data_IF_124521058358
#
_entry.id   IF_124521058358
#
_cell.length_a   1.000
_cell.length_b   1.000
_cell.length_c   1.000
_cell.angle_alpha   90.00
_cell.angle_beta   90.00
_cell.angle_gamma   90.00
#
_symmetry.space_group_name_H-M   'P 1'
#
loop_
_entity.id
_entity.type
_entity.pdbx_description
1 polymer ?
#
# COMPACT_ATOMS: atom_id res chain seq x y z
N UNK A 1 23.43 1.95 4.63
CA UNK A 1 22.19 2.47 4.73
C UNK A 1 21.69 2.17 6.09
N UNK A 2 21.60 3.07 6.96
CA UNK A 2 20.96 2.60 8.37
C UNK A 2 19.59 1.85 8.29
N UNK A 3 19.27 1.31 8.83
CA UNK A 3 17.88 0.06 8.79
C UNK A 3 16.88 1.18 9.53
N UNK A 4 15.97 1.58 8.93
CA UNK A 4 14.82 2.58 9.35
C UNK A 4 13.86 1.91 10.12
N UNK A 5 13.36 0.75 10.26
CA UNK A 5 13.03 -0.02 10.53
C UNK A 5 13.60 -0.71 11.96
N UNK A 6 14.27 -0.95 11.99
CA UNK A 6 15.27 -1.31 12.87
C UNK A 6 15.66 0.07 14.43
N UNK A 7 15.73 1.22 13.05
CA UNK A 7 15.34 2.51 14.23
C UNK A 7 14.06 2.84 14.48
N UNK A 8 13.21 2.63 14.07
CA UNK A 8 11.77 3.42 14.61
C UNK A 8 11.01 1.96 15.57
N UNK A 9 11.75 0.55 15.31
CA UNK A 9 11.02 0.03 16.26
C UNK A 9 11.57 -0.60 17.28
N UNK A 10 13.31 0.06 17.29
CA UNK A 10 13.81 -0.59 18.55
C UNK A 10 14.63 0.57 19.01
N UNK A 11 15.23 1.15 18.36
CA UNK A 11 16.53 2.13 18.42
C UNK A 11 15.59 3.23 18.80
N UNK A 12 14.32 3.36 18.52
CA UNK A 12 13.31 4.46 19.31
C UNK A 12 12.89 4.73 20.99
N UNK A 13 13.14 3.46 21.13
CA UNK A 13 12.46 2.93 22.20
C UNK A 13 13.71 2.48 23.23
N UNK A 14 14.85 2.65 23.19
CA UNK A 14 16.28 2.72 23.98
C UNK A 14 16.20 3.45 25.03
N UNK A 15 15.94 4.32 25.01
CA UNK A 15 15.97 5.57 26.44
C UNK A 15 14.68 6.03 26.97
N UNK A 16 14.21 4.57 26.96
CA UNK A 16 12.66 4.43 27.91
C UNK A 16 13.35 5.00 29.36
N UNK A 17 12.31 5.49 29.97
CA UNK A 17 12.52 5.76 31.81
C UNK A 17 10.81 5.61 32.22
N UNK A 18 11.11 4.63 33.15
CA UNK A 18 10.24 4.22 34.14
C UNK A 18 10.27 5.06 35.62
N UNK A 19 8.64 5.75 35.72
CA UNK A 19 8.54 6.61 36.86
C UNK A 19 7.21 5.58 37.66
N UNK A 20 7.64 5.56 39.21
CA UNK A 20 6.57 4.83 39.58
C UNK A 20 5.85 6.00 40.46
N UNK A 21 4.14 6.32 39.98
CA UNK A 21 3.47 7.04 40.52
C UNK A 21 2.31 5.72 41.55
N UNK A 22 2.48 5.50 42.80
CA UNK A 22 2.10 5.00 43.85
C UNK A 22 2.08 3.17 42.94
N UNK A 23 0.71 2.79 42.95
CA UNK A 23 0.32 1.16 42.20
C UNK A 23 0.74 1.29 40.96
N UNK A 24 1.06 2.53 39.92
CA UNK A 24 1.06 3.01 38.85
C UNK A 24 2.59 3.13 37.89
N UNK A 25 2.72 2.13 37.03
CA UNK A 25 4.37 2.58 36.38
C UNK A 25 4.00 3.22 35.27
N UNK A 26 3.96 4.45 35.16
CA UNK A 26 4.51 5.68 34.45
C UNK A 26 5.73 5.15 32.83
N UNK A 27 5.55 5.22 32.12
CA UNK A 27 6.47 4.65 30.88
C UNK A 27 6.71 6.35 29.98
N UNK A 28 7.48 6.64 30.48
CA UNK A 28 8.06 7.90 29.13
C UNK A 28 9.29 7.93 28.39
N UNK A 29 8.89 8.34 27.34
CA UNK A 29 10.17 8.53 26.34
C UNK A 29 11.02 9.35 26.61
N UNK A 30 12.46 9.42 26.09
CA UNK A 30 13.35 10.39 26.18
C UNK A 30 12.86 11.64 25.14
N UNK A 31 12.96 12.55 25.71
CA UNK A 31 11.93 13.88 24.40
C UNK A 31 13.07 14.22 23.62
N UNK A 32 14.89 14.08 24.02
CA UNK A 32 15.75 14.57 23.12
C UNK A 32 16.09 13.48 22.27
N UNK A 33 16.10 12.42 22.76
CA UNK A 33 16.23 11.04 22.07
C UNK A 33 15.30 11.09 21.19
N UNK A 34 14.24 11.12 21.63
CA UNK A 34 12.92 10.91 20.46
C UNK A 34 12.81 12.17 19.29
N UNK A 35 13.23 13.57 19.63
CA UNK A 35 13.69 14.41 18.20
C UNK A 35 14.63 14.24 17.55
N UNK A 36 15.55 13.47 18.30
CA UNK A 36 16.82 13.04 17.00
C UNK A 36 16.41 11.84 16.16
N UNK A 37 15.42 10.85 16.75
CA UNK A 37 15.10 9.68 16.33
C UNK A 37 14.36 10.23 14.85
N UNK A 38 13.34 10.88 15.01
CA UNK A 38 12.17 11.45 13.87
C UNK A 38 13.30 12.34 12.97
N UNK A 39 13.85 13.08 13.41
CA UNK A 39 15.20 13.91 12.63
C UNK A 39 15.58 12.92 12.07
N UNK A 40 16.26 12.08 12.26
CA UNK A 40 17.07 10.97 11.46
C UNK A 40 16.26 10.10 10.35
N UNK A 41 14.93 9.97 11.21
CA UNK A 41 13.72 9.27 9.83
C UNK A 41 13.71 9.83 8.60
N UNK A 42 13.12 11.82 9.24
CA UNK A 42 12.87 12.32 8.34
C UNK A 42 13.66 12.65 7.61
N UNK A 43 15.00 13.08 7.59
CA UNK A 43 15.94 13.29 7.08
C UNK A 43 16.22 12.49 6.13
N UNK A 44 16.20 10.54 6.33
CA UNK A 44 16.76 9.73 5.39
C UNK A 44 16.47 9.66 3.73
N UNK A 45 17.47 10.02 3.28
CA UNK A 45 17.93 9.76 1.73
C UNK A 45 16.77 8.42 1.15
N UNK A 46 16.32 8.60 -0.28
CA UNK A 46 16.26 6.88 -0.66
C UNK A 46 17.65 7.04 -1.47
N UNK A 47 18.50 6.46 -1.25
CA UNK A 47 19.48 5.90 -2.50
C UNK A 47 18.52 5.39 -3.59
N UNK A 48 19.66 4.94 -4.75
CA UNK A 48 19.55 4.80 -6.01
C UNK A 48 19.64 3.49 -5.95
N UNK A 49 18.84 1.93 -5.63
CA UNK A 49 18.90 0.68 -6.01
C UNK A 49 18.91 -0.12 -4.59
N UNK A 50 17.97 1.54 -3.71
CA UNK A 50 17.80 -0.03 -2.39
C UNK A 50 16.92 -0.45 -2.48
N UNK A 51 15.43 -0.39 -3.26
CA UNK A 51 14.59 -1.45 -3.13
C UNK A 51 15.42 -3.18 -3.93
N UNK A 52 14.73 -4.08 -3.11
CA UNK A 52 15.39 -5.26 -3.42
C UNK A 52 15.13 -5.93 -4.79
N UNK A 53 15.77 -6.28 -5.69
CA UNK A 53 15.58 -6.43 -6.99
C UNK A 53 14.32 -7.80 -7.47
N UNK A 54 13.91 -8.09 -7.86
CA UNK A 54 12.65 -9.03 -7.57
C UNK A 54 12.74 -10.02 -9.31
N UNK A 55 14.03 -11.15 -9.34
CA UNK A 55 14.56 -11.66 -10.27
C UNK A 55 13.09 -12.81 -10.78
N UNK A 56 12.07 -12.61 -10.32
CA UNK A 56 11.43 -13.59 -10.73
C UNK A 56 10.09 -12.99 -11.28
N UNK A 57 9.62 -11.58 -10.92
CA UNK A 57 8.77 -10.30 -11.54
C UNK A 57 9.44 -10.75 -12.99
N UNK A 58 7.66 -10.88 -13.50
CA UNK A 58 7.58 -10.52 -15.57
C UNK A 58 6.72 -9.71 -15.46
N UNK A 59 6.26 -9.01 -14.90
CA UNK A 59 5.33 -7.33 -15.06
C UNK A 59 5.58 -6.89 -13.90
N UNK A 60 5.90 -5.39 -14.27
CA UNK A 60 5.83 -4.64 -12.99
C UNK A 60 5.96 -3.60 -13.32
N UNK A 61 5.12 -2.10 -12.57
CA UNK A 61 4.27 -0.78 -13.07
C UNK A 61 4.96 0.13 -12.03
N UNK A 62 5.42 1.36 -12.11
CA UNK A 62 5.79 2.34 -11.30
C UNK A 62 4.65 3.31 -11.43
N UNK A 63 4.14 3.74 -10.14
CA UNK A 63 3.74 4.64 -9.86
C UNK A 63 4.14 5.79 -8.82
N UNK A 64 3.68 6.99 -8.97
CA UNK A 64 4.04 8.05 -7.86
C UNK A 64 3.13 8.46 -6.96
N UNK A 65 3.46 8.58 -5.82
CA UNK A 65 2.31 8.87 -4.66
C UNK A 65 2.39 10.63 -4.91
N UNK A 66 1.04 11.04 -4.95
CA UNK A 66 -0.23 12.54 -4.87
C UNK A 66 -0.15 12.78 -3.26
N UNK A 67 -0.56 14.18 -3.50
CA UNK A 67 -0.52 14.52 -1.49
C UNK A 67 -1.71 13.68 -1.50
N UNK A 68 -2.23 13.59 -0.14
CA UNK A 68 -1.33 13.69 1.16
C UNK A 68 -0.02 13.11 1.38
N UNK A 69 0.24 11.78 0.34
CA UNK A 69 1.63 10.84 0.55
C UNK A 69 0.67 9.57 0.57
N UNK A 70 1.25 8.67 1.10
CA UNK A 70 1.27 6.97 1.40
C UNK A 70 1.46 6.45 2.75
N UNK A 71 0.20 6.25 3.60
CA UNK A 71 0.11 5.71 4.71
C UNK A 71 0.27 4.34 4.80
N UNK A 72 1.11 3.77 5.57
CA UNK A 72 0.58 1.50 5.67
C UNK A 72 1.28 1.76 7.18
N UNK A 73 0.77 0.21 7.69
CA UNK A 73 0.86 -0.05 8.36
C UNK A 73 0.04 0.30 10.12
N UNK A 74 -0.38 1.73 9.58
CA UNK A 74 -0.88 2.55 10.80
C UNK A 74 -1.39 1.72 11.79
N UNK A 75 -2.09 0.37 11.80
CA UNK A 75 -2.30 -0.64 12.65
C UNK A 75 -1.73 -1.64 13.71
N UNK A 76 0.09 -1.15 13.10
CA UNK A 76 1.16 -1.48 14.32
C UNK A 76 1.18 -0.79 15.40
N UNK A 77 1.47 -1.20 16.62
CA UNK A 77 1.54 -0.33 17.62
C UNK A 77 2.99 0.36 17.74
N UNK A 78 3.10 1.48 18.10
CA UNK A 78 3.78 2.62 18.46
C UNK A 78 3.93 3.17 19.14
N UNK A 79 2.36 3.35 19.78
CA UNK A 79 2.69 4.48 21.03
C UNK A 79 3.21 3.83 22.59
N UNK A 80 3.54 4.42 23.25
CA UNK A 80 3.88 4.47 24.66
C UNK A 80 3.04 5.11 25.55
N UNK A 81 2.42 6.39 24.82
CA UNK A 81 1.89 7.79 25.49
C UNK A 81 2.54 8.53 26.36
N UNK A 82 1.89 9.48 26.15
CA UNK A 82 2.56 10.63 27.22
C UNK A 82 3.46 11.71 27.00
N UNK A 83 3.45 11.47 25.82
CA UNK A 83 4.30 12.50 25.02
C UNK A 83 3.66 13.11 23.58
N UNK A 84 3.75 14.82 23.07
CA UNK A 84 3.00 15.26 21.51
C UNK A 84 4.15 14.93 20.71
N UNK A 85 5.47 14.85 20.69
CA UNK A 85 6.37 14.57 19.73
C UNK A 85 6.72 13.15 18.97
N UNK A 86 5.84 12.38 20.19
CA UNK A 86 5.73 10.57 19.57
C UNK A 86 5.18 10.18 18.03
N UNK A 87 5.47 9.09 17.55
CA UNK A 87 4.77 8.83 16.46
C UNK A 87 3.68 7.50 16.93
N UNK A 88 2.57 8.12 16.98
CA UNK A 88 1.75 7.50 17.71
C UNK A 88 1.20 6.06 16.75
N UNK A 89 1.16 6.21 15.66
CA UNK A 89 0.89 5.19 14.64
C UNK A 89 2.24 4.48 14.05
N UNK A 90 1.78 3.29 13.81
CA UNK A 90 3.16 2.17 13.76
C UNK A 90 3.52 2.31 12.40
N UNK A 91 4.53 1.72 11.37
CA UNK A 91 4.16 2.01 10.27
C UNK A 91 5.06 0.43 9.78
N UNK A 92 5.20 -0.23 8.21
CA UNK A 92 5.51 -0.95 7.93
C UNK A 92 6.66 -0.59 7.22
N UNK A 93 7.89 -2.11 7.68
CA UNK A 93 9.12 -2.04 7.15
C UNK A 93 9.32 -3.47 7.29
N UNK A 94 10.01 -3.41 5.40
CA UNK A 94 10.99 -4.59 4.89
C UNK A 94 11.87 -5.41 6.03
N UNK A 95 11.95 -6.50 6.58
CA UNK A 95 12.73 -6.63 7.71
C UNK A 95 14.47 -6.64 7.20
N UNK A 96 14.64 -6.90 5.64
CA UNK A 96 15.92 -7.31 5.34
C UNK A 96 16.59 -6.17 4.93
N UNK A 97 15.89 -4.90 3.66
CA UNK A 97 16.19 -3.95 4.15
C UNK A 97 15.72 -2.77 4.65
N UNK A 98 15.20 -2.66 5.45
CA UNK A 98 14.80 -1.52 6.45
C UNK A 98 13.87 -0.85 5.71
N UNK A 99 13.61 -0.82 4.42
CA UNK A 99 12.87 0.15 3.81
C UNK A 99 11.25 -0.07 3.97
N UNK A 100 10.39 0.98 4.08
CA UNK A 100 8.84 0.85 3.92
C UNK A 100 8.20 0.61 2.97
N UNK A 101 7.67 -0.74 2.72
CA UNK A 101 7.08 -1.33 1.69
C UNK A 101 5.63 -1.08 1.50
N UNK A 102 4.74 -1.70 0.76
CA UNK A 102 3.25 -2.24 0.86
C UNK A 102 3.43 -3.51 0.69
N UNK A 103 2.84 -4.04 1.78
CA UNK A 103 2.86 -5.79 1.26
C UNK A 103 1.84 -6.22 -0.10
N UNK A 104 2.65 -7.56 -0.44
CA UNK A 104 1.65 -7.95 -1.94
C UNK A 104 0.57 -8.50 -1.55
N UNK A 105 0.64 -8.77 -0.24
CA UNK A 105 -1.41 -8.91 0.06
C UNK A 105 -2.27 -7.95 0.23
N UNK A 106 -1.00 -6.44 0.27
CA UNK A 106 -2.19 -5.73 0.78
C UNK A 106 -2.84 -5.32 -0.34
N UNK A 107 -1.74 -4.91 -1.81
CA UNK A 107 -2.18 -5.20 -2.91
C UNK A 107 -2.72 -6.16 -3.65
N UNK A 108 -2.87 -7.08 -3.39
CA UNK A 108 -3.74 -8.38 -4.14
C UNK A 108 -5.45 -8.30 -3.17
N UNK A 109 -5.13 -7.88 -2.18
CA UNK A 109 -6.30 -7.27 -1.12
C UNK A 109 -7.01 -6.26 -1.91
N UNK A 110 -6.92 -5.23 -2.66
CA UNK A 110 -7.17 -4.27 -2.97
C UNK A 110 -7.62 -4.59 -4.46
N UNK A 111 -6.73 -4.83 -5.31
CA UNK A 111 -7.04 -5.58 -6.48
C UNK A 111 -8.28 -6.85 -6.03
N UNK A 112 -8.21 -7.85 -5.71
CA UNK A 112 -9.71 -8.40 -5.08
C UNK A 112 -10.83 -7.96 -5.06
N UNK A 113 -10.61 -6.86 -3.79
CA UNK A 113 -11.61 -6.04 -3.59
C UNK A 113 -12.21 -5.65 -4.72
N UNK A 114 -11.50 -4.95 -5.67
CA UNK A 114 -12.08 -4.19 -6.92
C UNK A 114 -12.79 -5.13 -7.91
N UNK A 115 -12.02 -6.31 -7.92
CA UNK A 115 -12.48 -7.36 -9.25
C UNK A 115 -13.79 -8.31 -8.09
N UNK A 116 -14.55 -8.12 -6.70
CA UNK A 116 -15.28 -8.79 -6.90
C UNK A 116 -16.39 -8.12 -6.10
N UNK A 117 -16.08 -6.75 -6.00
CA UNK A 117 -17.29 -6.16 -5.77
C UNK A 117 -18.11 -5.64 -6.78
N UNK A 118 -19.47 -5.41 -6.21
CA UNK A 118 -20.77 -4.80 -7.57
C UNK A 118 -20.42 -5.97 -8.71
N UNK A 119 -20.04 -7.09 -8.08
CA UNK A 119 -20.17 -8.50 -9.79
C UNK A 119 -19.18 -8.11 -10.64
N UNK A 120 -18.23 -7.67 -9.90
CA UNK A 120 -16.92 -7.26 -11.24
C UNK A 120 -17.31 -6.01 -12.01
N UNK A 121 -18.24 -5.23 -11.81
CA UNK A 121 -18.49 -3.97 -12.51
C UNK A 121 -17.66 -3.41 -13.11
N UNK A 122 -16.70 -2.85 -11.84
CA UNK A 122 -15.48 -1.79 -11.60
C UNK A 122 -14.51 -2.25 -12.61
N UNK A 123 -14.57 -3.73 -12.93
CA UNK A 123 -13.19 -4.33 -13.56
C UNK A 123 -13.25 -4.75 -14.93
N UNK A 124 -15.06 -4.67 -15.24
CA UNK A 124 -15.57 -4.74 -16.44
C UNK A 124 -15.52 -3.52 -16.91
N UNK A 125 -15.55 -2.10 -16.65
CA UNK A 125 -15.84 -1.03 -17.23
C UNK A 125 -14.05 -0.49 -17.53
N UNK A 126 -13.00 -1.20 -16.50
CA UNK A 126 -11.43 -0.85 -16.78
C UNK A 126 -11.45 -1.41 -18.44
N UNK A 127 -11.85 -2.23 -18.45
CA UNK A 127 -11.73 -3.41 -19.62
C UNK A 127 -12.15 -3.27 -20.78
N UNK A 128 -13.25 -2.59 -20.95
CA UNK A 128 -13.99 -1.87 -21.88
C UNK A 128 -13.08 -0.84 -22.12
N UNK A 129 -12.87 0.21 -21.06
CA UNK A 129 -11.80 0.83 -21.37
C UNK A 129 -10.72 1.35 -22.41
N UNK A 130 -10.04 -0.07 -22.18
CA UNK A 130 -8.99 -0.56 -22.28
C UNK A 130 -9.47 -1.08 -24.07
N UNK A 131 -10.86 -1.62 -24.20
CA UNK A 131 -10.78 -2.30 -25.49
C UNK A 131 -10.46 -0.82 -26.75
N UNK A 132 -10.33 0.56 -25.84
CA UNK A 132 -10.72 1.67 -27.04
C UNK A 132 -10.00 2.58 -26.91
N UNK A 133 -9.00 2.23 -26.06
CA UNK A 133 -7.51 2.86 -25.99
C UNK A 133 -6.33 2.45 -27.44
N UNK A 134 -6.09 3.32 -27.74
CA UNK A 134 -5.32 3.20 -29.07
C UNK A 134 -4.22 4.45 -29.17
N UNK A 135 -3.63 4.52 -28.09
CA UNK A 135 -2.87 5.59 -28.30
C UNK A 135 -1.16 5.43 -28.18
N UNK A 136 -0.65 3.94 -27.76
CA UNK A 136 0.50 3.68 -27.40
C UNK A 136 0.12 2.31 -28.67
N UNK A 137 1.30 1.89 -29.05
CA UNK A 137 1.45 0.15 -30.08
C UNK A 137 1.09 -0.83 -28.48
N UNK A 138 1.71 -0.75 -27.46
CA UNK A 138 0.99 -1.77 -26.92
C UNK A 138 -0.19 -1.81 -26.18
N UNK A 139 -0.95 -0.35 -26.12
CA UNK A 139 -2.09 -0.23 -26.32
C UNK A 139 -3.06 -1.03 -27.55
N UNK A 140 -2.77 -0.51 -28.55
CA UNK A 140 -3.28 -1.13 -29.77
C UNK A 140 -3.21 -2.98 -29.59
N UNK A 141 -2.39 -3.06 -29.63
CA UNK A 141 -2.13 -4.63 -29.27
C UNK A 141 -2.69 -4.93 -28.29
N UNK A 142 -3.58 -4.49 -27.08
CA UNK A 142 -4.36 -4.44 -25.80
C UNK A 142 -5.79 -4.87 -26.35
N UNK A 143 -6.04 -3.61 -27.33
CA UNK A 143 -7.33 -3.25 -27.66
C UNK A 143 -8.06 -4.37 -28.19
N UNK A 144 -6.67 -4.78 -29.77
CA UNK A 144 -7.05 -5.80 -31.18
C UNK A 144 -7.02 -7.15 -30.13
N UNK A 145 -6.31 -7.32 -29.25
CA UNK A 145 -6.25 -8.90 -28.37
C UNK A 145 -8.02 -9.31 -27.79
N UNK A 146 -8.07 -7.75 -27.09
CA UNK A 146 -9.60 -7.59 -26.70
C UNK A 146 -10.89 -7.57 -27.66
N UNK A 147 -10.55 -7.11 -28.81
CA UNK A 147 -11.32 -6.97 -29.70
C UNK A 147 -12.09 -8.28 -30.39
N UNK A 148 -10.31 -9.09 -30.59
CA UNK A 148 -10.60 -10.58 -31.68
C UNK A 148 -10.94 -11.34 -30.72
N UNK A 149 -10.81 -11.69 -29.54
CA UNK A 149 -10.62 -12.64 -28.73
C UNK A 149 -12.40 -12.72 -29.04
N UNK A 150 -12.82 -14.13 -29.21
CA UNK A 150 -14.43 -14.32 -28.62
C UNK A 150 -14.94 -14.89 -27.96
N UNK A 151 -13.97 -15.08 -26.56
CA UNK A 151 -14.82 -15.42 -25.69
C UNK A 151 -14.43 -13.98 -24.65
N UNK A 152 -14.22 -13.01 -25.11
CA UNK A 152 -14.25 -11.94 -24.20
C UNK A 152 -15.30 -11.76 -23.61
N UNK A 153 -16.50 -11.89 -23.62
CA UNK A 153 -17.76 -11.63 -23.52
C UNK A 153 -17.81 -12.41 -22.38
N UNK A 154 -17.72 -13.67 -22.32
CA UNK A 154 -17.60 -15.18 -21.40
C UNK A 154 -16.73 -14.85 -20.75
N UNK A 155 -14.75 -14.30 -20.68
CA UNK A 155 -14.33 -14.02 -19.83
C UNK A 155 -15.08 -12.46 -18.52
N UNK A 156 -15.69 -11.77 -19.16
CA UNK A 156 -16.65 -10.63 -18.42
C UNK A 156 -17.44 -10.90 -17.79
N UNK A 157 -17.67 -11.71 -18.80
CA UNK A 157 -19.21 -12.55 -17.54
C UNK A 157 -18.57 -13.39 -16.34
N UNK A 158 -17.75 -14.15 -16.73
CA UNK A 158 -16.50 -14.97 -15.33
C UNK A 158 -15.90 -13.40 -14.35
N UNK A 159 -16.41 -12.24 -14.81
CA UNK A 159 -15.93 -11.69 -13.62
C UNK A 159 -16.79 -11.34 -12.90
N UNK A 160 -17.96 -11.76 -13.05
CA UNK A 160 -19.34 -11.03 -12.48
C UNK A 160 -20.07 -12.19 -11.79
N UNK A 161 -19.30 -13.33 -11.69
CA UNK A 161 -19.92 -14.27 -10.92
C UNK A 161 -19.31 -14.19 -9.04
N UNK A 162 -20.00 -13.58 -8.47
CA UNK A 162 -19.74 -13.53 -7.30
C UNK A 162 -18.24 -13.47 -6.31
N UNK A 163 -18.10 -14.08 -5.24
CA UNK A 163 -16.70 -14.65 -4.73
C UNK A 163 -15.93 -15.21 -5.63
N UNK A 164 -16.54 -16.56 -5.98
CA UNK A 164 -16.17 -17.52 -6.51
C UNK A 164 -16.06 -17.46 -8.35
N UNK A 165 -15.79 -16.25 -8.96
CA UNK A 165 -15.39 -16.28 -10.28
C UNK A 165 -14.22 -16.90 -10.48
N UNK A 166 -14.32 -17.47 -11.84
CA UNK A 166 -13.14 -18.09 -12.28
C UNK A 166 -11.52 -17.02 -12.13
N UNK A 167 -12.21 -16.08 -12.34
CA UNK A 167 -11.14 -14.89 -12.42
C UNK A 167 -10.78 -14.84 -11.24
N UNK A 168 -11.49 -14.45 -10.06
CA UNK A 168 -10.79 -14.13 -8.47
C UNK A 168 -10.38 -15.63 -7.90
N UNK A 169 -10.72 -16.77 -8.55
CA UNK A 169 -9.69 -18.38 -8.17
C UNK A 169 -8.93 -18.17 -8.84
N UNK A 170 -8.87 -17.91 -9.42
CA UNK A 170 -7.41 -18.34 -10.33
C UNK A 170 -6.16 -17.44 -10.22
N UNK A 171 -6.76 -15.83 -10.02
CA UNK A 171 -5.82 -15.04 -10.27
C UNK A 171 -5.33 -14.70 -8.90
N UNK A 172 -6.68 -14.55 -8.17
CA UNK A 172 -6.71 -14.75 -5.89
C UNK A 172 -6.68 -15.63 -5.17
N UNK A 173 -7.03 -16.89 -5.67
CA UNK A 173 -7.23 -17.59 -4.60
C UNK A 173 -6.25 -18.81 -5.31
N UNK A 174 -5.38 -18.74 -6.25
CA UNK A 174 -4.43 -20.25 -7.05
C UNK A 174 -5.17 -21.03 -6.99
N UNK A 175 -6.48 -21.04 -7.24
CA UNK A 175 -7.46 -22.46 -7.36
C UNK A 175 -8.20 -22.18 -9.28
N UNK A 176 -8.02 -23.80 -9.66
CA UNK A 176 -8.83 -23.83 -11.34
C UNK A 176 -10.24 -23.83 -10.61
N UNK A 177 -10.72 -24.60 -9.83
CA UNK A 177 -12.43 -24.68 -9.33
C UNK A 177 -12.03 -24.81 -7.40
N UNK A 178 -13.27 -24.83 -7.02
CA UNK A 178 -13.46 -24.86 -5.71
C UNK A 178 -12.50 -26.06 -5.18
N UNK A 179 -12.28 -27.39 -5.86
CA UNK A 179 -11.62 -28.54 -5.62
C UNK A 179 -10.19 -28.52 -5.60
N UNK A 180 -9.53 -27.54 -6.90
CA UNK A 180 -8.29 -27.73 -7.40
C UNK A 180 -7.14 -27.07 -7.17
N UNK A 181 -6.81 -27.10 -7.18
CA UNK A 181 -5.08 -25.97 -6.69
C UNK A 181 -4.48 -25.86 -7.80
N UNK A 182 -4.12 -24.65 -8.00
CA UNK A 182 -3.03 -24.58 -9.27
C UNK A 182 -1.58 -24.45 -8.74
N UNK A 183 -0.78 -25.27 -9.75
CA UNK A 183 0.32 -25.22 -9.71
C UNK A 183 1.07 -24.18 -9.65
N UNK A 184 1.90 -23.67 -8.48
CA UNK A 184 2.90 -22.51 -7.81
C UNK A 184 3.35 -21.88 -8.90
N UNK A 185 3.90 -22.14 -10.21
CA UNK A 185 4.35 -21.94 -11.32
C UNK A 185 3.31 -21.06 -12.54
N UNK A 186 2.18 -21.33 -12.30
CA UNK A 186 0.94 -21.10 -12.84
C UNK A 186 0.29 -19.73 -12.00
N UNK A 187 0.42 -19.24 -11.35
CA UNK A 187 -0.12 -18.47 -10.14
C UNK A 187 0.51 -17.22 -10.13
N UNK A 188 -0.55 -15.98 -9.97
CA UNK A 188 0.13 -14.94 -10.25
C UNK A 188 0.19 -14.82 -8.82
N UNK A 189 2.05 -13.94 -8.53
CA UNK A 189 2.33 -13.43 -7.43
C UNK A 189 2.64 -12.19 -7.37
N UNK A 190 2.04 -11.85 -6.71
CA UNK A 190 2.19 -10.00 -6.00
C UNK A 190 3.01 -10.41 -5.19
N UNK A 191 4.46 -9.52 -5.62
CA UNK A 191 5.44 -9.03 -4.42
C UNK A 191 4.62 -7.79 -3.71
N UNK A 192 5.55 -7.48 -2.97
CA UNK A 192 5.88 -6.15 -2.12
C UNK A 192 6.53 -5.19 -2.86
N UNK A 193 5.39 -4.19 -2.62
CA UNK A 193 5.96 -2.59 -4.08
C UNK A 193 6.96 -1.93 -2.86
N UNK A 194 7.66 -1.37 -3.40
CA UNK A 194 9.38 -0.24 -2.64
C UNK A 194 9.13 0.53 -3.24
N UNK A 195 9.49 1.76 -2.57
CA UNK A 195 9.83 3.20 -2.95
C UNK A 195 11.44 3.17 -3.74
N UNK A 196 10.98 3.72 -4.99
CA UNK A 196 12.42 3.53 -5.35
C UNK A 196 13.10 4.65 -6.07
N UNK A 197 12.40 6.02 -6.26
CA UNK A 197 12.61 7.08 -6.47
C UNK A 197 11.99 8.13 -5.76
N UNK A 198 12.64 9.37 -4.66
CA UNK A 198 11.89 10.60 -4.65
C UNK A 198 12.33 11.55 -5.24
N UNK A 199 11.25 12.64 -5.97
CA UNK A 199 10.95 13.73 -6.53
C UNK A 199 11.46 14.87 -5.57
N UNK A 200 11.63 14.37 -3.99
CA UNK A 200 11.55 15.97 -3.05
C UNK A 200 13.13 15.91 -3.33
N UNK A 201 13.01 16.91 -2.48
CA UNK A 201 14.85 18.18 -2.46
C UNK A 201 15.72 16.66 -1.39
N UNK A 202 16.85 16.81 -1.75
CA UNK A 202 17.51 15.69 -1.29
C UNK A 202 17.10 14.62 -1.40
N UNK A 203 16.21 14.09 -1.68
CA UNK A 203 15.77 12.16 -2.08
C UNK A 203 14.74 11.71 -0.77
N UNK A 204 14.40 12.64 -0.04
CA UNK A 204 13.86 12.67 1.45
C UNK A 204 12.57 11.93 0.99
N UNK A 205 12.02 10.94 1.71
CA UNK A 205 10.91 10.09 1.02
C UNK A 205 9.85 9.65 2.39
N UNK A 206 10.28 10.07 4.05
CA UNK A 206 9.75 10.26 4.91
C UNK A 206 9.25 10.92 5.45
N UNK A 207 8.18 11.31 6.23
CA UNK A 207 7.65 12.63 6.56
C UNK A 207 6.57 12.30 7.92
N UNK A 208 6.77 13.73 8.60
CA UNK A 208 5.27 13.45 9.69
C UNK A 208 4.13 13.79 9.14
N UNK A 209 3.14 13.49 10.25
CA UNK A 209 1.51 14.47 9.34
C UNK A 209 0.90 14.07 11.07
N UNK A 210 -0.41 14.78 11.00
CA UNK A 210 -1.02 15.03 12.37
C UNK A 210 -2.55 14.74 11.89
N UNK A 211 -2.79 14.04 12.70
CA UNK A 211 -4.73 13.75 12.77
C UNK A 211 -5.01 14.11 14.43
N UNK A 212 -5.94 15.40 13.79
CA UNK A 212 -6.81 15.87 15.08
C UNK A 212 -7.77 15.47 15.68
N UNK A 213 -8.51 14.25 16.21
CA UNK A 213 -9.35 14.04 16.79
C UNK A 213 -10.06 14.90 17.60
N UNK A 214 -11.24 15.10 17.41
CA UNK A 214 -12.20 16.16 18.63
C UNK A 214 -12.80 14.94 19.20
N UNK A 215 -12.42 14.35 20.24
CA UNK A 215 -13.40 13.53 21.23
C UNK A 215 -13.44 13.48 22.58
N UNK A 216 -14.74 13.43 22.86
CA UNK A 216 -14.80 14.47 24.20
C UNK A 216 -14.85 12.95 25.12
N UNK A 217 -13.99 12.48 26.32
CA UNK A 217 -13.94 11.56 27.05
C UNK A 217 -15.12 10.40 27.55
N UNK A 218 -16.09 11.24 27.26
CA UNK A 218 -17.69 10.80 27.87
C UNK A 218 -18.72 10.56 26.74
N UNK A 219 -18.55 11.64 26.19
CA UNK A 219 -20.35 12.38 25.54
C UNK A 219 -19.82 12.80 24.07
N UNK A 220 -20.13 11.93 23.26
CA UNK A 220 -19.90 12.16 21.60
C UNK A 220 -20.73 13.05 21.31
N UNK A 221 -21.79 13.88 21.62
CA UNK A 221 -22.54 15.01 21.25
C UNK A 221 -21.54 16.61 20.94
N UNK A 222 -20.34 16.23 22.51
CA UNK A 222 -19.43 17.19 22.66
C UNK A 222 -18.14 16.73 21.57
N UNK A 223 -17.99 16.36 20.93
CA UNK A 223 -16.67 15.83 20.15
C UNK A 223 -16.59 17.50 19.42
N UNK A 224 -17.37 18.08 18.76
CA UNK A 224 -16.91 19.08 18.33
C UNK A 224 -16.68 19.99 18.90
N UNK A 225 -16.99 20.51 19.89
CA UNK A 225 -16.70 21.43 21.01
C UNK A 225 -15.58 21.11 21.77
N UNK A 226 -14.55 20.15 21.70
CA UNK A 226 -13.80 19.81 22.18
C UNK A 226 -12.46 19.75 21.62
N UNK A 227 -11.17 20.28 22.44
CA UNK A 227 -10.07 20.57 22.05
C UNK A 227 -9.26 19.31 21.32
N UNK A 228 -9.29 19.73 19.94
CA UNK A 228 -8.10 18.61 19.70
C UNK A 228 -6.90 18.08 20.16
N UNK A 229 -6.73 16.37 19.90
CA UNK A 229 -5.53 16.35 20.47
C UNK A 229 -4.80 15.64 19.44
N UNK A 230 -3.96 16.19 18.81
CA UNK A 230 -2.76 16.05 17.84
C UNK A 230 -2.05 14.84 18.03
N UNK A 231 -2.40 13.78 17.20
CA UNK A 231 -1.42 12.52 16.89
C UNK A 231 -0.91 12.69 15.55
N UNK A 232 0.49 12.03 15.87
CA UNK A 232 1.77 12.75 15.24
C UNK A 232 2.03 11.28 14.51
N UNK A 233 2.18 11.09 13.30
CA UNK A 233 2.15 9.40 12.54
C UNK A 233 3.45 10.14 11.33
N UNK A 234 4.03 8.53 10.97
CA UNK A 234 4.86 8.40 9.60
C UNK A 234 4.05 8.60 8.71
N UNK A 235 4.81 8.90 7.75
CA UNK A 235 4.08 8.76 5.90
C UNK A 235 4.79 8.57 4.86
N UNK A 236 5.10 8.06 4.10
CA UNK A 236 5.94 8.22 2.59
C UNK A 236 5.48 9.29 2.11
N UNK A 237 5.89 10.74 1.63
CA UNK A 237 6.14 11.78 1.50
C UNK A 237 5.08 11.13 0.16
N UNK A 238 4.85 12.30 -0.68
CA UNK A 238 4.31 13.06 -1.91
C UNK A 238 5.49 13.00 -2.84
N UNK A 239 4.83 12.59 -4.58
CA UNK A 239 6.37 12.66 -5.12
C UNK A 239 7.50 11.66 -4.84
N UNK A 240 6.86 10.40 -4.25
CA UNK A 240 7.88 9.00 -3.83
C UNK A 240 7.47 7.92 -4.91
N UNK A 241 7.73 7.81 -6.03
CA UNK A 241 7.82 6.44 -6.74
C UNK A 241 8.09 5.04 -6.26
N UNK A 242 6.93 4.45 -6.51
CA UNK A 242 6.79 3.02 -6.06
C UNK A 242 6.29 2.07 -6.90
N UNK A 243 7.73 0.99 -6.66
CA UNK A 243 7.66 0.12 -7.53
C UNK A 243 6.36 -1.46 -7.61
N UNK A 244 5.41 -0.88 -8.23
CA UNK A 244 5.10 -2.65 -8.15
C UNK A 244 5.35 -3.99 -8.66
N UNK A 245 5.26 -4.80 -8.15
CA UNK A 245 6.04 -6.21 -9.57
C UNK A 245 5.34 -7.49 -9.04
N UNK A 246 5.31 -7.71 -10.30
CA UNK A 246 4.04 -8.99 -10.14
C UNK A 246 4.96 -9.94 -10.68
N UNK A 247 4.43 -10.96 -10.63
CA UNK A 247 4.64 -12.83 -11.33
C UNK A 247 3.15 -13.06 -12.30
N UNK A 248 2.83 -12.51 -13.48
CA UNK A 248 1.68 -12.93 -14.30
C UNK A 248 1.36 -14.01 -15.39
N UNK A 249 0.85 -15.22 -14.87
CA UNK A 249 0.41 -16.25 -15.79
C UNK A 249 -0.40 -15.60 -16.84
N UNK A 250 -0.42 -16.27 -18.04
CA UNK A 250 -1.74 -15.82 -19.42
C UNK A 250 -2.93 -16.36 -18.97
N UNK A 251 -2.83 -17.42 -17.55
CA UNK A 251 -4.33 -17.78 -17.33
C UNK A 251 -5.90 -16.34 -16.74
N UNK A 252 -6.82 -16.88 -17.52
CA UNK A 252 -7.74 -16.11 -17.83
C UNK A 252 -7.97 -14.73 -18.68
N UNK A 253 -7.02 -14.16 -18.36
CA UNK A 253 -6.77 -13.23 -19.11
C UNK A 253 -4.93 -12.97 -19.70
N UNK A 254 -4.42 -12.85 -20.37
CA UNK A 254 -2.93 -12.25 -20.42
C UNK A 254 -2.39 -11.31 -19.80
N UNK A 255 -1.02 -11.96 -19.21
CA UNK A 255 -0.41 -11.27 -18.11
C UNK A 255 -0.13 -9.49 -18.73
N UNK A 256 0.19 -9.05 -19.61
CA UNK A 256 -0.04 -7.84 -20.04
C UNK A 256 -1.54 -7.11 -19.96
N UNK A 257 -2.27 -7.60 -20.11
CA UNK A 257 -4.18 -6.94 -19.85
C UNK A 257 -3.96 -7.20 -18.31
N UNK A 258 -3.80 -7.90 -17.71
CA UNK A 258 -3.74 -7.68 -15.83
C UNK A 258 -3.16 -6.82 -15.35
N UNK A 259 -1.75 -6.63 -15.90
CA UNK A 259 -0.84 -5.81 -15.56
C UNK A 259 -1.45 -4.44 -16.03
N UNK A 260 -1.74 -3.80 -16.74
CA UNK A 260 -2.68 -2.29 -16.89
C UNK A 260 -4.54 -2.55 -16.58
N UNK A 261 -4.87 -3.36 -16.15
CA UNK A 261 -5.98 -3.56 -15.76
C UNK A 261 -5.52 -3.33 -13.72
N UNK A 262 -4.66 -3.93 -13.68
CA UNK A 262 -3.95 -3.32 -11.75
C UNK A 262 -3.79 -2.14 -11.68
N UNK A 263 -3.02 -1.94 -12.72
CA UNK A 263 -1.79 -0.55 -12.17
C UNK A 263 -3.52 0.64 -12.60
N UNK A 264 -4.41 0.59 -13.41
CA UNK A 264 -6.34 1.53 -13.19
C UNK A 264 -6.57 1.55 -11.87
N UNK A 265 -7.01 -0.03 -11.53
CA UNK A 265 -7.64 0.21 -10.25
C UNK A 265 -6.70 0.46 -9.47
N UNK A 266 -5.38 0.73 -8.98
CA UNK A 266 -4.56 1.01 -8.25
C UNK A 266 -4.44 2.43 -8.29
N UNK A 267 -4.31 3.08 -9.28
CA UNK A 267 -4.59 4.73 -9.90
C UNK A 267 -5.90 5.05 -8.75
N UNK A 268 -6.82 4.26 -9.41
CA UNK A 268 -8.09 4.82 -9.24
C UNK A 268 -8.40 4.63 -7.77
N UNK A 269 -8.46 3.46 -6.57
CA UNK A 269 -8.52 3.25 -5.96
C UNK A 269 -7.57 3.37 -4.54
N UNK A 270 -6.50 3.49 -4.74
CA UNK A 270 -5.12 3.73 -4.12
C UNK A 270 -5.06 3.18 -3.55
N UNK A 271 -3.82 2.89 -2.74
CA UNK A 271 -3.49 1.43 -1.36
C UNK A 271 -2.86 2.03 -0.37
N UNK A 272 -3.14 1.33 1.11
CA UNK A 272 -2.85 1.88 2.24
C UNK A 272 -3.58 2.61 3.02
N UNK A 273 -3.57 2.80 3.78
CA UNK A 273 -4.29 3.07 4.90
C UNK A 273 -5.35 4.86 4.97
N UNK A 274 -6.82 4.88 5.17
CA UNK A 274 -6.87 6.30 4.88
C UNK A 274 -7.29 6.76 3.34
N UNK A 275 -7.20 5.85 2.67
CA UNK A 275 -7.73 6.10 1.09
C UNK A 275 -8.72 7.38 1.16
N UNK A 276 -9.87 6.56 1.68
CA UNK A 276 -11.10 7.71 1.70
C UNK A 276 -10.68 9.43 2.19
N UNK A 277 -9.82 9.32 3.09
CA UNK A 277 -9.34 11.04 2.56
C UNK A 277 -8.21 11.20 2.00
N UNK A 278 -8.45 10.50 1.05
CA UNK A 278 -7.19 10.88 0.17
C UNK A 278 -5.51 10.26 0.06
N UNK A 279 -5.30 9.71 1.27
CA UNK A 279 -3.67 9.30 1.18
C UNK A 279 -3.93 7.54 0.11
N UNK A 280 -2.68 7.51 0.02
CA UNK A 280 -2.20 6.24 -0.70
C UNK A 280 -2.82 6.12 -1.83
N UNK A 281 -2.84 7.77 -2.57
CA UNK A 281 -3.21 7.86 -4.45
C UNK A 281 -1.72 8.50 -5.48
N UNK A 282 -2.25 7.90 -6.41
CA UNK A 282 -0.90 8.00 -7.22
C UNK A 282 -1.34 8.69 -8.55
N UNK A 283 -0.33 9.01 -9.03
CA UNK A 283 -0.32 9.35 -10.67
C UNK A 283 0.92 8.53 -11.53
#
# INVERSE_FOLDING_TARGET
>A
MRNLGLLFYKEYFEALSFKQNGDKIIIELNKQKTKENNSALFNSQLLPNSAPEINFANASFELTTIYPGLLIGSGYNHEVGGQDNELKLGFFFDYTTGLPCIPGSSVKGVLRDACTKAKGEYAISILNELRNKKSTAEEEENADWLNQNPRIDEIFKCLSDDKDSEFVLTVFEGKKDSNNILPLKERDIFFDAFPIVSLNKNKIFLGNDYITPHKHESKRELDPFTNPNPIQFMKILPQVTVKFSFRLSDSCLPGKIKKELFKQILLDLGVGAKTNVGYGQFH
#
